data_IF_349737100851
#
_entry.id   IF_349737100851
#
_cell.length_a   1.000
_cell.length_b   1.000
_cell.length_c   1.000
_cell.angle_alpha   90.00
_cell.angle_beta   90.00
_cell.angle_gamma   90.00
#
_symmetry.space_group_name_H-M   'P 1'
#
loop_
_entity.id
_entity.type
_entity.pdbx_description
1 polymer ?
#
# COMPACT_ATOMS: atom_id res chain seq x y z
N UNK A 1 -2.71 -27.78 29.16
CA UNK A 1 -1.98 -28.98 29.57
C UNK A 1 -0.71 -29.07 28.68
N UNK A 2 -1.08 -29.35 26.96
CA UNK A 2 0.08 -29.47 25.84
C UNK A 2 0.80 -28.02 25.54
N UNK A 3 0.39 -26.58 25.97
CA UNK A 3 1.26 -26.01 25.94
C UNK A 3 2.23 -25.59 27.21
N UNK A 4 1.89 -25.86 28.22
CA UNK A 4 2.52 -26.03 29.66
C UNK A 4 3.12 -27.41 30.01
N UNK A 5 3.61 -28.31 28.90
CA UNK A 5 4.27 -29.12 29.03
C UNK A 5 5.85 -28.96 27.91
N UNK A 6 5.13 -28.07 27.01
CA UNK A 6 5.98 -27.58 26.36
C UNK A 6 6.45 -26.40 26.55
N UNK A 7 6.48 -26.22 27.77
CA UNK A 7 6.55 -24.42 28.66
C UNK A 7 6.29 -23.59 27.97
N UNK A 8 5.15 -23.55 27.05
CA UNK A 8 4.64 -22.07 26.76
C UNK A 8 4.00 -21.52 27.68
N UNK A 9 4.21 -19.62 27.46
CA UNK A 9 3.09 -19.29 28.71
C UNK A 9 2.02 -19.55 28.17
N UNK A 10 1.35 -19.12 28.92
CA UNK A 10 -0.19 -19.02 28.52
C UNK A 10 -1.19 -18.49 28.90
N UNK A 11 -2.23 -17.71 28.86
CA UNK A 11 -3.03 -17.11 29.87
C UNK A 11 -4.45 -17.63 29.34
N UNK A 12 -5.61 -17.90 30.23
CA UNK A 12 -7.17 -18.24 29.89
C UNK A 12 -8.13 -16.75 30.41
N UNK A 13 -8.53 -16.26 29.53
CA UNK A 13 -9.85 -15.31 30.24
C UNK A 13 -11.19 -15.78 29.84
N UNK A 14 -11.80 -17.00 31.07
CA UNK A 14 -13.03 -17.23 30.77
C UNK A 14 -14.24 -16.12 31.08
N UNK A 15 -14.91 -16.42 30.58
CA UNK A 15 -15.97 -15.33 30.13
C UNK A 15 -17.70 -16.08 30.56
N UNK A 16 -18.35 -16.22 31.68
CA UNK A 16 -19.88 -16.84 32.08
C UNK A 16 -20.57 -16.28 30.69
N UNK A 17 -21.26 -15.34 30.14
CA UNK A 17 -21.47 -15.11 28.60
C UNK A 17 -20.92 -14.26 28.04
N UNK A 18 -21.17 -14.52 26.94
CA UNK A 18 -20.90 -13.23 25.73
C UNK A 18 -22.08 -12.24 25.51
N UNK A 19 -21.71 -11.32 25.84
CA UNK A 19 -22.95 -9.86 26.04
C UNK A 19 -22.50 -8.52 26.11
N UNK A 20 -23.16 -7.25 25.21
CA UNK A 20 -22.64 -6.25 26.18
C UNK A 20 -21.44 -5.64 27.24
N UNK A 21 -21.92 -6.21 27.96
CA UNK A 21 -21.31 -6.05 29.57
C UNK A 21 -20.01 -6.56 29.27
N UNK A 22 -20.37 -8.03 29.18
CA UNK A 22 -18.95 -8.69 29.25
C UNK A 22 -17.97 -8.28 27.98
N UNK A 23 -18.30 -8.23 26.90
CA UNK A 23 -17.52 -7.76 25.59
C UNK A 23 -16.80 -6.15 26.23
N UNK A 24 -17.57 -5.23 26.36
CA UNK A 24 -16.92 -3.80 26.45
C UNK A 24 -16.20 -4.24 27.92
N UNK A 25 -16.43 -4.99 28.85
CA UNK A 25 -15.52 -5.51 29.79
C UNK A 25 -14.08 -6.17 29.09
N UNK A 26 -14.07 -6.63 28.38
CA UNK A 26 -13.15 -7.13 27.47
C UNK A 26 -11.90 -6.37 26.82
N UNK A 27 -13.01 -5.35 26.01
CA UNK A 27 -12.05 -4.53 25.50
C UNK A 27 -11.68 -3.21 26.60
N UNK A 28 -12.13 -2.75 27.37
CA UNK A 28 -11.73 -2.28 28.09
C UNK A 28 -10.38 -2.59 29.46
N UNK A 29 -10.42 -3.86 29.47
CA UNK A 29 -9.38 -4.36 29.84
C UNK A 29 -8.01 -4.41 28.95
N UNK A 30 -8.13 -4.94 27.92
CA UNK A 30 -7.01 -5.08 26.76
C UNK A 30 -6.66 -3.16 26.84
N UNK A 31 -7.30 -2.43 26.71
CA UNK A 31 -7.29 -0.75 26.65
C UNK A 31 -6.25 -0.72 27.66
N UNK A 32 -6.51 -0.89 28.84
CA UNK A 32 -5.75 -0.71 30.22
C UNK A 32 -4.69 -1.37 29.98
N UNK A 33 -4.62 -2.64 29.53
CA UNK A 33 -3.26 -3.53 29.45
C UNK A 33 -2.47 -3.05 28.75
N UNK A 34 -2.51 -2.59 27.20
CA UNK A 34 -1.51 -1.63 26.69
C UNK A 34 -1.43 -0.42 26.96
N UNK A 35 -1.77 0.34 27.39
CA UNK A 35 -1.61 1.82 28.18
C UNK A 35 -0.59 1.70 29.33
N UNK A 36 -1.05 0.59 30.09
CA UNK A 36 -0.17 0.25 31.12
C UNK A 36 1.35 -0.28 30.67
N UNK A 37 0.80 -1.71 29.70
CA UNK A 37 2.77 -1.62 29.25
C UNK A 37 3.38 -0.68 28.29
N UNK A 38 3.09 0.04 27.71
CA UNK A 38 3.42 1.16 26.79
C UNK A 38 4.32 2.08 28.25
N UNK A 39 3.32 2.68 29.24
CA UNK A 39 3.90 2.68 30.49
C UNK A 39 5.28 2.56 31.40
N UNK A 40 4.93 0.92 31.09
CA UNK A 40 6.00 0.79 32.55
C UNK A 40 6.84 0.36 30.85
N UNK A 41 7.43 0.48 29.75
CA UNK A 41 8.65 0.62 28.75
C UNK A 41 8.86 2.36 28.24
N UNK A 42 8.37 3.13 28.95
CA UNK A 42 8.47 4.39 28.37
C UNK A 42 7.98 4.94 26.83
N UNK A 43 7.20 4.02 26.56
CA UNK A 43 6.80 4.62 24.79
C UNK A 43 5.46 5.10 25.19
N UNK A 44 4.79 6.04 24.33
CA UNK A 44 3.86 6.28 24.05
C UNK A 44 2.84 5.93 22.96
N UNK A 45 1.82 4.76 23.76
CA UNK A 45 0.61 4.24 23.20
C UNK A 45 -0.37 4.76 22.20
N UNK A 46 -0.47 6.15 22.43
CA UNK A 46 -1.43 6.67 21.73
C UNK A 46 -1.21 7.78 20.75
N UNK A 47 -0.16 7.42 19.94
CA UNK A 47 0.33 7.81 18.53
C UNK A 47 0.86 6.83 17.78
N UNK A 48 0.66 6.90 16.31
CA UNK A 48 1.48 6.06 15.32
C UNK A 48 1.91 6.99 14.37
N UNK A 49 3.24 7.75 14.65
CA UNK A 49 3.86 8.30 13.76
C UNK A 49 4.39 7.40 12.31
N UNK A 50 4.81 6.45 12.30
CA UNK A 50 5.27 5.60 11.33
C UNK A 50 4.15 5.21 10.14
N UNK A 51 2.88 5.44 10.49
CA UNK A 51 2.35 5.09 9.23
C UNK A 51 1.91 6.91 8.09
N UNK A 52 2.40 8.01 8.55
CA UNK A 52 2.69 9.01 7.90
C UNK A 52 3.80 8.70 7.06
N UNK A 53 4.61 8.69 7.22
CA UNK A 53 5.84 8.18 5.87
C UNK A 53 5.51 7.19 4.91
N UNK A 54 4.71 6.24 5.28
CA UNK A 54 4.13 5.01 4.41
C UNK A 54 3.05 5.42 3.21
N UNK A 55 2.05 6.58 4.59
CA UNK A 55 1.20 7.70 3.28
C UNK A 55 1.84 8.70 2.40
N UNK A 56 2.66 9.19 2.72
CA UNK A 56 3.58 10.43 1.82
C UNK A 56 3.97 9.48 0.88
N UNK A 57 5.02 8.30 1.07
CA UNK A 57 5.27 7.37 -0.36
C UNK A 57 3.93 7.14 -0.85
N UNK A 58 3.02 6.61 -0.50
CA UNK A 58 2.16 5.97 -1.41
C UNK A 58 1.16 7.44 -2.19
N UNK A 59 1.17 8.31 -1.30
CA UNK A 59 0.51 9.63 -2.39
C UNK A 59 1.76 9.85 -3.67
N UNK A 60 2.94 10.29 -3.16
CA UNK A 60 3.73 10.60 -4.97
C UNK A 60 3.50 9.40 -5.86
N UNK A 61 3.23 8.26 -5.61
CA UNK A 61 2.90 7.08 -6.27
C UNK A 61 1.70 7.23 -6.94
N UNK A 62 0.69 7.73 -6.01
CA UNK A 62 -0.39 8.00 -6.80
C UNK A 62 -0.55 9.05 -7.62
N UNK A 63 -0.07 10.39 -7.61
CA UNK A 63 -0.05 11.61 -8.23
C UNK A 63 0.90 11.33 -9.21
N UNK A 64 1.85 10.41 -9.58
CA UNK A 64 2.61 10.31 -10.66
C UNK A 64 1.81 9.52 -11.59
N UNK A 65 1.30 8.11 -11.16
CA UNK A 65 0.22 7.49 -11.94
C UNK A 65 -0.75 7.89 -12.54
N UNK A 66 -1.42 9.26 -11.48
CA UNK A 66 -2.60 9.73 -12.35
C UNK A 66 -1.78 10.70 -13.54
N UNK A 67 -0.42 11.05 -13.34
CA UNK A 67 0.11 12.50 -13.83
C UNK A 67 0.54 11.43 -15.59
N UNK A 68 0.89 10.13 -15.22
CA UNK A 68 1.22 9.51 -16.45
C UNK A 68 0.15 9.01 -17.07
N UNK A 69 -0.91 8.60 -16.60
CA UNK A 69 -2.02 8.44 -17.12
C UNK A 69 -2.85 9.57 -18.15
N UNK A 70 -2.79 10.66 -17.18
CA UNK A 70 -3.25 11.78 -18.16
C UNK A 70 -2.45 12.30 -19.68
N UNK A 71 -0.95 12.03 -19.02
CA UNK A 71 -0.29 11.83 -20.69
C UNK A 71 -0.84 11.59 -21.89
N UNK A 72 -0.83 10.25 -21.55
CA UNK A 72 -1.42 9.38 -22.56
C UNK A 72 -2.50 9.66 -22.44
N UNK A 73 -3.87 9.88 -21.83
CA UNK A 73 -5.10 10.66 -22.39
C UNK A 73 -5.03 11.78 -23.01
N UNK A 74 -4.22 12.23 -23.30
CA UNK A 74 -4.18 13.77 -24.03
C UNK A 74 -3.61 13.95 -24.94
N UNK A 75 -2.85 12.62 -25.21
CA UNK A 75 -1.55 12.37 -26.74
C UNK A 75 -2.50 10.78 -27.04
N UNK A 76 -3.40 10.92 -27.03
CA UNK A 76 -4.34 9.72 -27.24
C UNK A 76 -3.47 9.34 -28.47
N UNK A 77 -3.17 9.56 -29.39
CA UNK A 77 -2.89 9.00 -30.89
C UNK A 77 -1.78 8.59 -30.97
N UNK A 78 -0.57 8.54 -29.59
CA UNK A 78 0.52 8.75 -29.64
C UNK A 78 0.82 7.86 -28.67
N UNK A 79 2.27 6.59 -28.82
CA UNK A 79 2.38 5.79 -27.85
C UNK A 79 3.95 6.20 -27.61
N UNK A 80 4.48 6.47 -26.07
CA UNK A 80 5.57 6.63 -25.07
C UNK A 80 6.24 5.16 -24.66
N UNK A 81 7.68 5.57 -24.99
CA UNK A 81 8.80 4.78 -24.06
C UNK A 81 8.57 5.03 -22.88
N UNK A 82 9.15 4.38 -21.87
CA UNK A 82 9.48 4.47 -20.55
C UNK A 82 10.01 5.93 -20.41
N UNK A 83 11.59 5.88 -21.01
CA UNK A 83 12.00 7.28 -21.31
C UNK A 83 11.69 8.51 -21.30
N UNK A 84 11.02 8.46 -22.74
CA UNK A 84 10.36 9.64 -22.77
C UNK A 84 8.82 10.00 -22.02
N UNK A 85 8.49 9.27 -21.30
CA UNK A 85 7.44 9.73 -19.85
C UNK A 85 8.00 9.85 -18.87
N UNK A 86 9.19 9.08 -18.50
CA UNK A 86 10.04 9.52 -17.23
C UNK A 86 10.30 11.28 -17.61
N UNK A 87 11.10 11.57 -18.86
CA UNK A 87 11.48 12.73 -19.15
C UNK A 87 9.79 13.78 -18.71
N UNK A 88 9.27 13.44 -19.26
CA UNK A 88 8.07 14.33 -19.13
C UNK A 88 7.45 14.47 -18.34
N UNK A 89 7.85 13.51 -17.30
CA UNK A 89 7.44 13.47 -15.51
C UNK A 89 8.05 14.03 -14.33
N UNK A 90 9.11 14.28 -15.32
CA UNK A 90 10.72 14.78 -14.38
C UNK A 90 10.94 13.80 -13.28
N UNK A 91 11.06 12.38 -13.45
CA UNK A 91 11.05 11.13 -13.01
C UNK A 91 12.48 10.50 -13.70
N UNK A 92 13.45 11.16 -14.66
CA UNK A 92 14.22 9.87 -15.14
C UNK A 92 15.23 9.42 -14.01
N UNK A 93 15.37 9.71 -13.18
CA UNK A 93 16.28 9.15 -11.75
C UNK A 93 15.84 7.77 -11.44
N UNK A 94 14.16 7.85 -11.61
CA UNK A 94 13.98 6.91 -11.05
C UNK A 94 12.51 6.20 -12.39
N UNK A 95 13.23 5.23 -13.47
CA UNK A 95 12.77 4.75 -14.83
C UNK A 95 12.06 3.71 -14.12
N UNK A 96 12.54 2.84 -13.29
CA UNK A 96 11.94 1.59 -12.90
C UNK A 96 10.34 1.69 -12.01
N UNK A 97 10.20 2.90 -11.64
CA UNK A 97 8.77 3.25 -11.06
C UNK A 97 8.13 3.78 -12.22
N UNK A 98 8.42 4.20 -12.71
CA UNK A 98 7.28 5.12 -14.11
C UNK A 98 7.04 3.28 -15.10
N UNK A 99 8.45 2.45 -15.28
CA UNK A 99 8.06 1.44 -15.68
C UNK A 99 6.52 0.51 -15.25
N UNK A 100 7.35 0.43 -13.64
CA UNK A 100 6.42 -0.42 -12.85
C UNK A 100 4.69 -0.39 -13.05
N UNK A 101 5.12 1.18 -12.57
CA UNK A 101 3.36 1.79 -12.99
C UNK A 101 2.62 1.90 -14.36
N UNK A 102 3.15 1.81 -15.58
CA UNK A 102 3.00 1.62 -16.68
C UNK A 102 2.44 0.36 -16.69
N UNK A 103 3.16 -0.74 -16.54
CA UNK A 103 2.96 -2.13 -16.76
C UNK A 103 1.35 -2.47 -15.25
N UNK A 104 1.54 -1.82 -14.29
CA UNK A 104 0.25 -1.54 -13.59
C UNK A 104 -0.86 -1.39 -13.88
N UNK A 105 -0.61 -0.07 -15.02
CA UNK A 105 -2.08 0.55 -15.25
C UNK A 105 -2.31 -0.52 -16.66
N UNK A 106 -1.56 -1.02 -17.66
CA UNK A 106 -1.47 -2.09 -18.45
C UNK A 106 -2.46 -3.33 -18.33
N UNK A 107 -1.92 -4.19 -16.99
CA UNK A 107 -2.37 -5.30 -16.63
C UNK A 107 -3.87 -5.06 -16.03
N UNK A 108 -3.95 -3.75 -15.51
CA UNK A 108 -5.25 -3.04 -15.22
C UNK A 108 -6.20 -2.58 -16.35
N UNK A 109 -5.67 -3.09 -17.62
CA UNK A 109 -6.55 -2.65 -18.94
C UNK A 109 -6.66 -1.22 -19.27
N UNK A 110 -6.08 0.02 -18.30
CA UNK A 110 -6.21 1.48 -18.09
C UNK A 110 -5.33 1.50 -19.56
N UNK A 111 -4.59 1.44 -19.97
CA UNK A 111 -3.62 1.87 -21.23
C UNK A 111 -2.96 0.20 -21.87
N UNK A 112 -2.66 0.38 -22.81
CA UNK A 112 -2.40 -0.80 -24.14
C UNK A 112 -0.72 -0.67 -24.27
N UNK A 113 -0.15 -1.50 -24.32
CA UNK A 113 1.51 -1.30 -24.53
C UNK A 113 1.83 -2.63 -25.64
N UNK A 114 2.82 -2.32 -26.27
CA UNK A 114 3.05 -3.00 -27.77
C UNK A 114 3.71 -3.93 -27.09
N UNK A 115 3.18 -5.09 -27.83
CA UNK A 115 3.13 -6.27 -28.25
C UNK A 115 5.10 -7.24 -27.89
N UNK A 116 5.76 -5.81 -27.89
CA UNK A 116 7.26 -6.59 -27.72
C UNK A 116 7.52 -7.43 -26.52
N UNK A 117 8.40 -8.33 -27.24
CA UNK A 117 9.42 -9.45 -25.98
C UNK A 117 10.04 -9.05 -25.18
N UNK A 118 10.91 -8.01 -25.55
CA UNK A 118 11.57 -7.38 -24.40
C UNK A 118 10.57 -5.94 -23.66
N UNK A 119 10.67 -6.14 -22.25
CA UNK A 119 9.88 -4.85 -21.55
C UNK A 119 10.28 -3.25 -21.59
N UNK A 120 11.37 -3.33 -22.10
CA UNK A 120 12.56 -2.07 -21.92
C UNK A 120 11.86 -1.30 -23.64
N UNK A 121 11.67 -2.52 -24.75
CA UNK A 121 11.62 -1.55 -25.72
C UNK A 121 9.91 -1.21 -26.16
N UNK A 122 9.20 -1.77 -24.62
CA UNK A 122 7.71 -1.77 -24.75
C UNK A 122 7.11 -0.11 -24.80
N UNK A 123 5.97 0.39 -25.67
CA UNK A 123 5.73 1.74 -25.72
C UNK A 123 4.07 1.50 -25.76
N UNK A 124 3.73 2.70 -24.63
CA UNK A 124 2.23 2.60 -24.23
C UNK A 124 1.50 3.50 -24.80
N UNK A 125 0.29 3.58 -24.87
CA UNK A 125 -0.86 4.55 -25.58
C UNK A 125 -1.55 4.04 -24.74
N UNK A 126 -3.25 5.24 -24.40
CA UNK A 126 -4.31 5.12 -23.87
C UNK A 126 -5.04 3.70 -24.58
N UNK A 127 -6.16 3.45 -24.25
CA UNK A 127 -7.20 2.41 -24.58
C UNK A 127 -7.86 3.16 -25.24
N UNK A 128 -8.31 3.09 -26.57
CA UNK A 128 -9.38 3.68 -27.19
C UNK A 128 -10.88 3.44 -26.37
N UNK A 129 -11.29 4.72 -26.08
CA UNK A 129 -12.90 4.75 -25.80
C UNK A 129 -13.73 4.41 -26.58
N UNK A 130 -14.19 2.86 -26.63
CA UNK A 130 -15.21 2.33 -27.34
C UNK A 130 -16.52 3.37 -28.12
#
# INVERSE_FOLDING_TARGET
>A
EALTEKKRPSLTLSLERLNAKTLGSLIALYERSVGLYASLIGINAYHQPGVESGKKAAARIVVLKTRLFSILKSEADQSFSVDELALKTGQESDKDLVFNLLESLRINRRIEGSSESDPSRRRYSIVPEK
#
